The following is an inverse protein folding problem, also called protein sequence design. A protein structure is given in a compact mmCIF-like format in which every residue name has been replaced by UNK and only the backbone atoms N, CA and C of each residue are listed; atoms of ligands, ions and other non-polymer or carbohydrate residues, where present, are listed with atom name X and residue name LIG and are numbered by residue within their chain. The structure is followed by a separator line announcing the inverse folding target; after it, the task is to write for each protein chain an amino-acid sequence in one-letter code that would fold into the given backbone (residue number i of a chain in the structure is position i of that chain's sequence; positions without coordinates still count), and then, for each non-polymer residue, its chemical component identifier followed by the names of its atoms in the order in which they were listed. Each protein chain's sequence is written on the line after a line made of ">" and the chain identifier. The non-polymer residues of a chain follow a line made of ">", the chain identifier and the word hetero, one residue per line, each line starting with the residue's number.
data_IF_896445006033
#
_entry.id   IF_896445006033
#
_cell.length_a   1.000
_cell.length_b   1.000
_cell.length_c   1.000
_cell.angle_alpha   90.00
_cell.angle_beta   90.00
_cell.angle_gamma   90.00
#
_symmetry.space_group_name_H-M   'P 1'
#
loop_
_entity.id
_entity.type
_entity.pdbx_description
1 polymer ?
#
# COMPACT_ATOMS: atom_id res chain seq x y z
N UNK A 1 3.93 -4.37 18.57
CA UNK A 1 2.61 -3.99 19.30
C UNK A 1 1.39 -4.40 18.58
N UNK A 2 0.38 -4.61 18.63
CA UNK A 2 -1.05 -5.78 18.90
C UNK A 2 -1.33 -5.38 16.97
N UNK A 3 -1.31 -4.20 16.67
CA UNK A 3 -1.82 -3.74 15.66
C UNK A 3 -0.52 -4.21 14.05
N UNK A 4 0.62 -4.69 14.52
CA UNK A 4 1.33 -4.46 13.58
C UNK A 4 2.13 -6.35 13.51
N UNK A 5 1.65 -6.81 14.49
CA UNK A 5 2.36 -8.37 14.74
C UNK A 5 3.92 -7.74 15.05
N UNK A 6 4.18 -7.17 15.92
CA UNK A 6 5.39 -6.40 16.06
C UNK A 6 6.54 -7.90 16.33
N UNK A 7 6.61 -8.96 17.04
CA UNK A 7 7.14 -10.17 16.79
C UNK A 7 7.39 -11.14 15.81
N UNK A 8 6.70 -11.23 14.90
CA UNK A 8 6.82 -11.82 13.76
C UNK A 8 7.73 -11.01 12.57
N UNK A 9 7.53 -9.42 12.38
CA UNK A 9 8.36 -8.42 11.90
C UNK A 9 9.64 -8.65 12.40
N UNK A 10 9.89 -8.07 13.52
CA UNK A 10 11.17 -8.23 14.14
C UNK A 10 11.75 -10.07 14.34
N UNK A 11 11.49 -10.91 14.45
CA UNK A 11 11.59 -12.21 14.28
C UNK A 11 12.24 -12.32 12.57
N UNK A 12 11.69 -11.92 11.60
CA UNK A 12 11.57 -11.89 10.33
C UNK A 12 12.83 -11.40 9.76
N UNK A 13 13.06 -9.96 9.94
CA UNK A 13 13.90 -8.78 10.56
C UNK A 13 15.14 -8.91 10.31
N UNK A 14 15.32 -9.56 11.87
CA UNK A 14 16.62 -10.79 12.09
C UNK A 14 17.11 -11.61 11.88
N UNK A 15 16.08 -12.88 11.31
CA UNK A 15 16.36 -13.47 10.63
C UNK A 15 16.58 -13.01 9.23
N UNK A 16 16.15 -12.86 8.91
CA UNK A 16 17.01 -12.17 7.14
C UNK A 16 17.67 -11.06 7.52
N UNK A 17 18.33 -10.40 8.48
CA UNK A 17 20.07 -9.65 8.97
C UNK A 17 21.05 -10.71 9.22
N UNK A 18 20.75 -11.69 9.79
CA UNK A 18 21.37 -13.07 10.25
C UNK A 18 21.76 -13.86 8.92
N UNK A 19 21.13 -14.68 7.96
CA UNK A 19 21.08 -15.39 6.63
C UNK A 19 21.86 -14.17 5.64
N UNK A 20 20.94 -13.03 4.86
CA UNK A 20 21.12 -12.49 3.80
C UNK A 20 22.26 -11.25 4.08
N UNK A 21 22.49 -10.95 5.46
CA UNK A 21 23.45 -9.96 6.19
C UNK A 21 22.94 -8.62 5.95
N UNK A 22 21.53 -8.34 5.75
CA UNK A 22 20.50 -7.21 5.42
C UNK A 22 19.58 -7.80 5.95
N UNK A 23 18.66 -6.98 7.03
CA UNK A 23 17.25 -6.96 7.21
C UNK A 23 16.87 -6.00 6.65
N UNK A 24 15.35 -5.64 5.77
CA UNK A 24 15.17 -4.22 5.46
C UNK A 24 13.62 -4.45 6.21
N UNK A 25 12.99 -3.07 6.75
CA UNK A 25 11.77 -2.86 6.72
C UNK A 25 11.33 -1.55 6.48
N UNK A 26 10.34 -1.66 5.89
CA UNK A 26 9.58 -0.34 5.11
C UNK A 26 8.63 0.03 6.69
N UNK A 27 8.38 1.27 6.39
CA UNK A 27 7.69 2.28 7.75
C UNK A 27 6.88 3.10 6.80
N UNK A 28 5.73 3.09 6.54
CA UNK A 28 5.12 4.37 6.73
C UNK A 28 3.62 4.28 7.22
N UNK A 29 2.80 5.60 6.76
CA UNK A 29 1.57 5.90 7.54
C UNK A 29 0.40 5.44 6.67
N UNK A 30 -0.43 4.78 7.24
CA UNK A 30 -1.26 4.33 6.50
C UNK A 30 -2.82 4.95 7.35
N UNK A 31 -3.45 5.71 6.22
CA UNK A 31 -4.34 6.50 6.69
C UNK A 31 -5.93 5.34 5.85
N UNK A 32 -6.93 5.54 6.44
CA UNK A 32 -7.93 4.62 6.63
C UNK A 32 -9.19 5.51 7.17
N UNK A 33 -9.84 5.01 6.37
CA UNK A 33 -11.53 6.25 6.22
C UNK A 33 -12.24 5.36 7.57
N UNK A 34 -12.50 5.71 8.90
CA UNK A 34 -13.43 4.93 9.55
C UNK A 34 -14.98 5.73 9.55
N UNK A 35 -16.13 5.30 9.18
CA UNK A 35 -17.45 5.73 9.45
C UNK A 35 -17.94 5.18 10.68
N UNK A 36 -18.15 5.99 11.49
CA UNK A 36 -18.95 5.12 12.91
C UNK A 36 -20.38 5.67 12.77
N UNK A 37 -21.23 5.17 13.12
CA UNK A 37 -22.89 5.15 13.06
C UNK A 37 -23.05 6.10 14.33
N UNK A 38 -23.91 6.72 14.42
CA UNK A 38 -24.05 7.85 15.79
C UNK A 38 -25.94 8.07 15.48
N UNK A 39 -26.59 7.89 16.50
CA UNK A 39 -27.73 7.95 16.72
C UNK A 39 -28.21 8.76 17.87
N UNK A 40 -28.66 9.95 17.59
CA UNK A 40 -29.09 11.29 18.37
C UNK A 40 -30.90 11.41 18.36
N UNK A 41 -31.22 11.43 19.03
CA UNK A 41 -33.23 11.38 19.88
C UNK A 41 -32.97 12.71 20.42
N UNK A 42 -34.26 13.72 20.17
CA UNK A 42 -35.08 14.63 20.37
C UNK A 42 -33.77 15.65 20.41
N UNK A 43 -33.16 15.99 19.21
CA UNK A 43 -32.41 17.14 19.11
C UNK A 43 -33.72 18.01 18.67
N UNK A 44 -33.16 19.39 19.54
CA UNK A 44 -34.03 20.57 18.96
C UNK A 44 -33.36 21.15 17.42
N UNK A 45 -34.01 21.77 16.80
CA UNK A 45 -33.43 22.56 15.47
C UNK A 45 -32.50 23.19 15.06
N UNK A 46 -32.35 23.56 16.14
CA UNK A 46 -30.70 24.31 16.93
C UNK A 46 -29.52 23.31 16.79
N UNK A 47 -29.55 22.09 17.82
CA UNK A 47 -28.89 21.29 17.43
C UNK A 47 -28.42 20.42 16.19
N UNK A 48 -29.84 20.07 15.56
CA UNK A 48 -29.44 19.58 14.42
C UNK A 48 -29.07 20.42 13.28
N UNK A 49 -29.71 21.51 13.14
CA UNK A 49 -28.18 22.53 12.32
C UNK A 49 -26.87 22.96 12.27
N UNK A 50 -26.69 22.24 13.97
CA UNK A 50 -25.06 22.51 14.21
C UNK A 50 -24.70 20.85 13.76
N UNK A 51 -25.41 20.04 13.95
CA UNK A 51 -24.99 18.80 13.76
C UNK A 51 -24.72 18.21 12.14
N UNK A 52 -25.67 19.42 11.65
CA UNK A 52 -25.44 18.91 9.81
C UNK A 52 -24.29 20.37 9.53
N UNK A 53 -23.48 21.51 10.16
CA UNK A 53 -22.54 21.77 10.02
C UNK A 53 -21.24 21.16 9.70
N UNK A 54 -21.61 20.36 10.57
CA UNK A 54 -19.92 19.43 9.88
C UNK A 54 -19.85 18.59 8.67
N UNK A 55 -18.52 19.13 8.04
CA UNK A 55 -18.43 18.45 6.94
C UNK A 55 -18.08 17.01 6.49
N UNK A 56 -18.33 16.38 7.98
CA UNK A 56 -17.58 14.93 7.68
C UNK A 56 -19.13 13.95 7.80
N UNK A 57 -20.22 14.47 8.23
CA UNK A 57 -21.60 14.11 8.62
C UNK A 57 -22.34 13.79 7.47
N UNK A 58 -22.81 12.81 6.92
CA UNK A 58 -23.62 12.14 6.23
C UNK A 58 -25.25 11.62 7.06
N UNK A 59 -26.05 12.47 6.52
CA UNK A 59 -27.37 11.76 7.59
C UNK A 59 -27.99 10.50 6.50
N UNK A 60 -27.98 9.59 7.82
CA UNK A 60 -28.87 7.88 7.26
C UNK A 60 -30.33 8.24 7.26
N UNK A 61 -30.66 8.28 8.68
CA UNK A 61 -31.59 8.30 8.48
C UNK A 61 -32.50 9.62 9.16
N UNK A 62 -34.06 10.23 9.34
CA UNK A 62 -33.89 11.67 9.96
C UNK A 62 -35.80 11.11 9.95
N UNK A 63 -36.27 11.61 11.29
CA UNK A 63 -37.79 11.74 11.25
C UNK A 63 -37.87 12.76 12.45
N UNK A 64 -38.88 13.29 12.14
CA UNK A 64 -39.02 15.11 12.72
C UNK A 64 -40.68 14.71 13.46
N UNK A 65 -40.83 14.81 14.72
CA UNK A 65 -42.35 15.15 15.33
C UNK A 65 -42.09 16.21 16.17
N UNK A 66 -43.85 16.32 15.78
CA UNK A 66 -43.82 17.55 16.62
C UNK A 66 -44.48 17.12 18.10
N UNK A 67 -44.00 18.06 19.42
CA UNK A 67 -44.27 17.57 20.69
C UNK A 67 -44.93 19.53 21.10
N UNK A 68 -44.24 20.33 21.84
CA UNK A 68 -44.35 21.78 22.07
C UNK A 68 -43.26 22.52 21.20
N UNK A 69 -42.24 21.57 20.44
CA UNK A 69 -41.21 22.09 19.73
C UNK A 69 -40.87 21.02 18.78
N UNK A 70 -40.71 21.49 17.62
CA UNK A 70 -39.78 20.24 16.52
C UNK A 70 -38.86 19.72 17.15
N UNK A 71 -39.00 18.22 16.99
CA UNK A 71 -37.90 17.76 17.49
C UNK A 71 -37.21 16.99 16.90
N UNK A 72 -36.21 16.18 16.21
CA UNK A 72 -35.60 15.25 15.74
C UNK A 72 -34.57 14.29 16.10
N UNK A 73 -35.15 13.12 15.69
CA UNK A 73 -34.19 11.48 15.64
C UNK A 73 -33.63 11.16 14.22
N UNK A 74 -32.39 11.56 14.27
CA UNK A 74 -31.26 11.63 13.25
C UNK A 74 -30.21 10.42 13.52
N UNK A 75 -30.07 9.52 12.41
CA UNK A 75 -29.06 8.37 12.35
C UNK A 75 -28.16 9.17 11.66
N UNK A 76 -26.83 9.47 11.68
CA UNK A 76 -25.69 10.08 11.50
C UNK A 76 -24.67 8.74 11.08
N UNK A 77 -24.22 9.19 10.09
CA UNK A 77 -22.76 8.35 9.62
C UNK A 77 -21.69 9.19 9.63
N UNK A 78 -20.71 9.22 10.83
CA UNK A 78 -19.64 10.00 10.56
C UNK A 78 -18.48 10.03 10.19
N UNK A 79 -17.40 10.25 9.23
CA UNK A 79 -16.73 9.57 8.60
C UNK A 79 -15.55 10.41 9.31
N UNK A 80 -14.34 10.44 9.62
CA UNK A 80 -13.39 10.57 10.30
C UNK A 80 -11.67 9.94 9.59
N UNK A 81 -10.78 10.35 9.31
CA UNK A 81 -9.99 10.16 8.52
C UNK A 81 -8.66 9.95 9.77
N UNK A 82 -8.41 8.33 10.03
CA UNK A 82 -7.26 8.39 11.16
C UNK A 82 -6.12 7.54 10.36
N UNK A 83 -5.23 7.56 11.12
CA UNK A 83 -3.76 6.81 10.22
C UNK A 83 -3.43 6.09 11.59
N UNK A 84 -2.53 5.25 11.24
CA UNK A 84 -1.47 4.06 11.75
C UNK A 84 -0.40 4.02 11.02
N UNK A 85 0.74 3.44 12.04
CA UNK A 85 2.11 3.04 11.79
C UNK A 85 2.23 2.14 11.08
N UNK A 86 2.23 1.51 9.68
CA UNK A 86 2.44 0.17 9.86
C UNK A 86 3.65 -0.17 9.18
N UNK A 87 4.19 -1.43 9.97
CA UNK A 87 5.84 -1.54 9.63
C UNK A 87 5.44 -3.00 8.68
N UNK A 88 6.58 -3.14 7.99
CA UNK A 88 6.66 -4.49 7.08
C UNK A 88 7.70 -5.02 6.80
N UNK A 89 8.24 -6.50 6.63
CA UNK A 89 9.58 -7.02 6.68
C UNK A 89 9.13 -7.36 4.97
N UNK A 90 10.57 -6.35 4.32
CA UNK A 90 10.90 -6.63 3.20
C UNK A 90 12.14 -7.73 3.01
N UNK A 91 11.53 -8.96 2.55
CA UNK A 91 12.49 -9.97 1.99
C UNK A 91 13.71 -8.80 0.84
N UNK A 92 15.19 -9.39 1.28
CA UNK A 92 16.10 -9.09 0.38
C UNK A 92 16.03 -8.96 -0.59
N UNK A 93 15.67 -10.27 -1.45
CA UNK A 93 14.97 -10.76 -3.16
C UNK A 93 14.24 -9.45 -3.30
N UNK A 94 13.34 -8.74 -3.00
CA UNK A 94 12.50 -7.94 -3.13
C UNK A 94 12.89 -6.08 -3.09
N UNK A 95 14.08 -6.23 -2.66
CA UNK A 95 14.49 -5.02 -2.24
C UNK A 95 15.94 -4.63 -3.08
N UNK A 96 15.57 -3.60 -3.89
CA UNK A 96 16.92 -3.14 -4.67
C UNK A 96 17.67 -1.53 -4.31
N UNK A 97 18.85 -2.14 -4.37
CA UNK A 97 19.62 -0.26 -3.93
C UNK A 97 20.81 -0.18 -4.95
N UNK A 98 20.97 0.88 -5.41
CA UNK A 98 22.35 2.09 -5.94
C UNK A 98 23.21 1.13 -5.68
N UNK A 99 24.34 0.24 -5.95
CA UNK A 99 25.37 -0.39 -5.95
C UNK A 99 26.95 0.48 -5.18
N UNK A 100 26.65 1.61 -5.41
CA UNK A 100 27.47 2.94 -4.89
C UNK A 100 26.93 3.30 -3.56
N UNK A 101 25.63 3.08 -2.97
CA UNK A 101 24.87 3.62 -1.41
C UNK A 101 25.44 3.05 -0.56
N UNK A 102 25.99 3.91 0.78
CA UNK A 102 26.33 3.64 1.68
C UNK A 102 25.14 3.26 3.02
N UNK A 103 23.90 4.04 2.65
CA UNK A 103 22.88 4.23 3.20
C UNK A 103 21.65 4.22 2.80
N UNK A 104 20.41 3.58 2.75
CA UNK A 104 19.48 3.92 2.23
C UNK A 104 18.90 5.23 2.01
N UNK A 105 19.17 6.62 2.42
CA UNK A 105 18.25 7.55 2.84
C UNK A 105 19.49 8.68 2.22
N UNK A 106 20.42 8.00 1.70
CA UNK A 106 21.98 8.87 0.75
C UNK A 106 21.31 8.16 -1.28
N UNK A 107 20.99 7.24 -0.80
CA UNK A 107 21.15 6.39 -2.17
C UNK A 107 20.20 7.43 -3.05
N UNK A 108 20.42 6.96 -4.38
CA UNK A 108 20.07 7.88 -5.74
C UNK A 108 19.20 7.07 -6.30
N UNK A 109 19.38 5.82 -5.80
CA UNK A 109 18.03 4.82 -6.33
C UNK A 109 17.70 3.79 -5.43
N UNK A 110 16.61 3.56 -5.10
CA UNK A 110 16.02 2.49 -4.32
C UNK A 110 14.68 1.81 -4.86
N UNK A 111 14.65 0.70 -5.00
CA UNK A 111 12.97 -0.14 -5.73
C UNK A 111 12.94 -0.88 -4.62
N UNK A 112 11.22 -0.97 -4.33
CA UNK A 112 10.68 -2.31 -3.65
C UNK A 112 9.46 -2.76 -4.85
N UNK A 113 10.15 -3.87 -4.43
CA UNK A 113 9.68 -4.77 -5.99
C UNK A 113 8.21 -6.28 -5.56
N UNK A 114 7.33 -5.92 -5.76
CA UNK A 114 6.48 -6.94 -5.23
C UNK A 114 5.45 -7.35 -6.23
N UNK A 115 4.98 -8.17 -6.26
CA UNK A 115 3.92 -9.36 -6.88
C UNK A 115 2.50 -9.24 -6.15
N UNK A 116 1.79 -8.41 -6.91
CA UNK A 116 0.24 -7.89 -6.69
C UNK A 116 -0.61 -8.68 -7.85
N UNK A 117 -1.82 -8.75 -7.24
CA UNK A 117 -2.53 -9.23 -8.46
C UNK A 117 -3.85 -8.34 -9.04
N UNK A 118 -4.24 -8.18 -10.65
CA UNK A 118 -4.66 -6.94 -10.70
C UNK A 118 -5.65 -6.76 -10.23
N UNK A 119 -6.68 -7.28 -9.26
CA UNK A 119 -7.52 -6.96 -8.62
C UNK A 119 -6.94 -5.92 -7.31
N UNK A 120 -6.10 -6.39 -6.79
CA UNK A 120 -5.47 -5.38 -5.49
C UNK A 120 -4.56 -4.54 -6.60
N UNK A 121 -3.83 -3.98 -7.04
CA UNK A 121 -3.78 -2.66 -8.13
C UNK A 121 -4.89 -2.06 -8.04
N UNK A 122 -5.80 -1.90 -8.86
CA UNK A 122 -6.93 -1.79 -8.93
C UNK A 122 -7.77 -0.98 -7.45
N UNK A 123 -7.80 -2.29 -6.61
CA UNK A 123 -7.93 -1.47 -5.01
C UNK A 123 -6.73 0.03 -4.97
N UNK A 124 -5.64 -0.51 -4.86
CA UNK A 124 -4.53 0.77 -4.53
C UNK A 124 -4.70 1.68 -5.72
N UNK A 125 -5.42 1.45 -6.98
CA UNK A 125 -5.18 2.62 -7.91
C UNK A 125 -5.92 3.11 -8.35
N UNK A 126 -7.30 3.33 -7.55
CA UNK A 126 -8.93 3.37 -8.14
C UNK A 126 -8.85 4.39 -9.61
N UNK A 127 -7.80 5.34 -9.68
CA UNK A 127 -7.61 6.31 -10.58
C UNK A 127 -6.89 5.91 -11.64
N UNK A 128 -6.70 5.08 -11.81
CA UNK A 128 -5.81 4.25 -12.93
C UNK A 128 -6.39 3.11 -13.77
N UNK A 129 -7.05 3.17 -15.25
CA UNK A 129 -7.42 2.34 -15.96
C UNK A 129 -6.16 1.54 -15.70
N UNK A 130 -6.32 0.46 -15.46
CA UNK A 130 -5.49 -0.80 -16.23
C UNK A 130 -5.61 -1.45 -17.19
N UNK A 131 -4.77 -1.45 -18.24
CA UNK A 131 -5.31 -2.16 -19.30
C UNK A 131 -3.83 -3.67 -19.23
N UNK A 132 -5.07 -5.01 -19.01
CA UNK A 132 -3.94 -5.89 -19.14
C UNK A 132 -2.78 -6.03 -20.04
N UNK A 133 -3.41 -5.42 -21.46
CA UNK A 133 -2.70 -5.92 -22.53
C UNK A 133 -1.37 -4.93 -22.85
N UNK A 134 -1.25 -3.55 -22.30
CA UNK A 134 -0.24 -3.03 -21.49
C UNK A 134 0.58 -3.57 -20.42
N UNK A 135 0.12 -4.11 -19.93
CA UNK A 135 0.70 -4.35 -18.54
C UNK A 135 1.59 -5.83 -19.10
N UNK A 136 1.51 -5.88 -20.39
CA UNK A 136 2.60 -7.60 -20.49
C UNK A 136 2.11 -8.39 -20.00
N UNK A 137 2.67 -9.96 -20.55
CA UNK A 137 2.27 -10.90 -19.82
C UNK A 137 3.16 -11.32 -18.41
N UNK A 138 2.03 -11.13 -17.22
CA UNK A 138 2.58 -11.13 -16.15
C UNK A 138 4.08 -12.27 -15.85
N UNK A 139 4.71 -12.49 -15.38
CA UNK A 139 5.63 -13.10 -15.29
C UNK A 139 6.36 -14.09 -15.64
N UNK A 140 7.10 -12.97 -16.90
CA UNK A 140 7.95 -13.21 -17.68
C UNK A 140 9.30 -12.42 -17.81
N UNK A 141 9.61 -11.26 -16.76
CA UNK A 141 11.03 -11.24 -16.84
C UNK A 141 11.83 -12.21 -16.06
N UNK A 142 12.38 -13.03 -17.07
CA UNK A 142 13.55 -13.68 -16.28
C UNK A 142 14.80 -13.00 -15.68
N UNK A 143 14.05 -13.33 -14.23
CA UNK A 143 14.94 -12.25 -13.20
C UNK A 143 15.92 -13.27 -12.78
N UNK A 144 17.15 -12.85 -13.43
CA UNK A 144 18.42 -13.35 -12.62
C UNK A 144 18.19 -13.93 -11.20
N UNK A 145 17.65 -13.47 -10.35
CA UNK A 145 17.12 -14.18 -9.39
C UNK A 145 16.06 -15.08 -8.93
N UNK A 146 15.84 -15.65 -10.14
CA UNK A 146 15.01 -16.93 -10.02
C UNK A 146 15.25 -18.11 -9.32
N UNK A 147 16.66 -18.46 -9.32
CA UNK A 147 17.31 -19.11 -9.42
C UNK A 147 17.53 -19.58 -7.24
N UNK A 148 17.48 -18.14 -6.71
CA UNK A 148 17.75 -17.60 -5.16
C UNK A 148 15.86 -17.94 -5.02
N UNK A 149 15.27 -17.35 -5.62
CA UNK A 149 13.52 -17.74 -5.13
C UNK A 149 13.07 -19.02 -5.29
N UNK A 150 13.36 -19.59 -6.35
CA UNK A 150 13.60 -21.07 -6.58
C UNK A 150 13.82 -21.76 -5.55
N UNK A 151 15.09 -21.47 -4.60
CA UNK A 151 15.80 -22.12 -3.51
C UNK A 151 14.96 -21.82 -2.32
N UNK A 152 14.80 -20.86 -1.65
CA UNK A 152 13.61 -20.20 -1.10
C UNK A 152 12.25 -21.07 -1.32
N UNK A 153 11.93 -21.25 -2.29
CA UNK A 153 10.59 -21.87 -1.89
C UNK A 153 10.46 -23.44 -2.76
N UNK A 154 11.81 -23.84 -2.75
CA UNK A 154 11.72 -25.09 -3.25
C UNK A 154 11.39 -26.04 -1.99
N UNK A 155 11.11 -26.07 -0.59
CA UNK A 155 10.59 -26.24 0.78
C UNK A 155 9.16 -25.88 0.56
N UNK A 156 8.12 -25.03 -0.33
CA UNK A 156 6.71 -25.07 -0.07
C UNK A 156 5.94 -25.56 -1.34
N UNK A 157 5.32 -26.85 -1.10
CA UNK A 157 4.69 -27.27 -2.51
C UNK A 157 3.68 -26.61 -3.41
N UNK A 158 3.45 -25.43 -3.19
CA UNK A 158 3.33 -24.34 -3.38
C UNK A 158 3.31 -24.07 -4.84
N UNK A 159 4.95 -23.97 -4.85
CA UNK A 159 5.44 -23.78 -6.35
C UNK A 159 5.52 -24.69 -7.42
N UNK A 160 4.67 -25.98 -7.38
CA UNK A 160 4.48 -26.83 -8.05
C UNK A 160 3.29 -26.86 -8.97
N UNK A 161 2.43 -25.82 -8.26
CA UNK A 161 1.21 -25.44 -8.88
C UNK A 161 1.23 -24.17 -9.83
N UNK A 162 2.24 -23.53 -10.34
CA UNK A 162 2.74 -22.26 -11.21
C UNK A 162 2.82 -22.33 -12.26
N UNK A 163 3.46 -23.90 -12.95
CA UNK A 163 3.77 -24.27 -14.34
C UNK A 163 2.63 -24.71 -15.44
N UNK A 164 1.69 -25.23 -14.69
CA UNK A 164 0.66 -25.59 -15.07
C UNK A 164 -0.64 -25.61 -15.46
N UNK A 165 -1.33 -24.51 -15.29
CA UNK A 165 -2.31 -23.79 -15.73
C UNK A 165 -2.72 -22.48 -16.44
N UNK A 166 -2.43 -22.56 -17.55
CA UNK A 166 -2.70 -21.27 -18.15
C UNK A 166 -4.38 -21.51 -19.15
N UNK A 167 -5.26 -21.25 -18.62
CA UNK A 167 -6.03 -20.37 -19.42
C UNK A 167 -7.30 -19.65 -19.07
N UNK A 168 -7.39 -18.53 -19.28
CA UNK A 168 -8.63 -17.66 -20.01
C UNK A 168 -9.70 -17.79 -19.09
N UNK A 169 -10.08 -17.37 -17.98
CA UNK A 169 -11.40 -16.64 -17.82
C UNK A 169 -10.96 -15.62 -17.44
N UNK A 170 -12.26 -14.48 -17.23
CA UNK A 170 -12.02 -13.03 -16.93
C UNK A 170 -11.89 -12.92 -15.34
N UNK A 171 -12.51 -14.05 -14.75
CA UNK A 171 -11.81 -14.50 -12.88
C UNK A 171 -10.41 -14.61 -12.73
N UNK A 172 -9.99 -15.54 -14.16
CA UNK A 172 -8.23 -15.58 -13.54
C UNK A 172 -7.47 -14.48 -14.57
N UNK A 173 -7.94 -13.58 -14.73
CA UNK A 173 -7.49 -12.13 -15.09
C UNK A 173 -7.16 -11.39 -14.09
N UNK A 174 -8.07 -11.49 -13.52
CA UNK A 174 -8.48 -10.35 -12.17
C UNK A 174 -7.49 -11.06 -11.08
N UNK A 175 -6.69 -12.03 -11.24
CA UNK A 175 -5.94 -13.14 -10.11
C UNK A 175 -4.69 -12.96 -10.48
N UNK A 176 -4.42 -12.40 -11.81
CA UNK A 176 -3.00 -12.62 -12.51
C UNK A 176 -2.16 -11.64 -11.94
N UNK A 177 -1.20 -12.00 -11.89
CA UNK A 177 -0.01 -11.24 -10.84
C UNK A 177 0.83 -10.61 -11.52
N UNK A 178 0.78 -9.07 -11.17
CA UNK A 178 2.06 -8.34 -11.99
C UNK A 178 3.20 -7.52 -10.99
N UNK A 179 4.37 -7.59 -11.54
CA UNK A 179 5.09 -7.11 -10.96
C UNK A 179 4.89 -5.24 -10.67
N UNK A 180 4.42 -5.06 -9.22
CA UNK A 180 4.79 -3.64 -8.63
C UNK A 180 6.23 -3.45 -8.68
N UNK A 181 6.61 -2.23 -8.90
CA UNK A 181 8.00 -1.53 -8.49
C UNK A 181 7.55 0.34 -8.21
N UNK A 182 7.77 -0.30 -6.59
CA UNK A 182 7.46 1.27 -5.90
C UNK A 182 9.64 1.62 -6.13
N UNK A 183 9.74 2.77 -6.86
CA UNK A 183 11.05 3.07 -6.99
C UNK A 183 11.17 4.45 -6.35
N UNK A 184 11.91 4.61 -5.26
CA UNK A 184 12.28 5.97 -4.85
C UNK A 184 13.93 6.47 -5.60
N UNK A 185 13.60 7.24 -6.17
CA UNK A 185 14.97 8.16 -7.02
C UNK A 185 15.15 9.60 -7.02
N UNK A 186 16.16 10.21 -7.19
CA UNK A 186 16.56 11.36 -6.77
C UNK A 186 16.60 11.82 -8.16
N UNK A 187 15.52 12.59 -9.17
CA UNK A 187 16.21 13.05 -10.05
C UNK A 187 15.13 14.72 -10.25
N UNK A 188 15.86 15.47 -11.26
CA UNK A 188 15.58 16.93 -11.39
C UNK A 188 14.54 16.81 -12.31
N UNK A 189 12.83 16.77 -11.78
CA UNK A 189 11.65 16.48 -12.21
C UNK A 189 11.21 17.78 -12.90
N UNK A 190 11.47 19.34 -12.30
CA UNK A 190 10.95 20.08 -12.30
C UNK A 190 12.14 20.95 -13.44
N UNK A 191 13.53 20.75 -13.76
CA UNK A 191 14.50 20.96 -14.47
C UNK A 191 14.91 22.36 -14.25
N UNK A 192 15.00 22.69 -12.98
CA UNK A 192 15.88 23.46 -12.17
C UNK A 192 17.48 23.81 -11.46
N UNK A 193 17.67 22.43 -11.81
CA UNK A 193 19.14 22.01 -11.78
C UNK A 193 19.09 21.14 -10.28
N UNK A 194 18.08 21.16 -9.24
CA UNK A 194 18.49 20.36 -7.98
C UNK A 194 17.41 19.44 -8.36
N UNK A 195 18.04 17.86 -7.67
CA UNK A 195 17.12 16.61 -7.83
C UNK A 195 16.56 16.84 -6.59
N UNK A 196 15.10 15.97 -7.01
CA UNK A 196 14.13 15.96 -5.61
C UNK A 196 14.24 14.46 -5.61
N UNK A 197 13.61 14.13 -4.21
CA UNK A 197 13.39 12.83 -3.87
C UNK A 197 12.13 12.23 -4.50
N UNK A 198 11.80 11.52 -5.14
CA UNK A 198 10.41 11.47 -5.80
C UNK A 198 10.28 9.51 -5.88
N UNK A 199 9.14 9.32 -5.53
CA UNK A 199 8.19 8.30 -5.58
C UNK A 199 7.33 7.54 -6.23
N UNK A 200 7.67 6.91 -7.66
CA UNK A 200 7.46 6.36 -9.07
C UNK A 200 7.41 4.86 -8.68
N UNK A 201 5.39 4.52 -8.98
CA UNK A 201 5.53 3.26 -8.73
C UNK A 201 5.06 3.46 -10.19
N UNK A 202 5.75 1.64 -10.98
CA UNK A 202 5.62 1.41 -12.49
C UNK A 202 5.00 -0.35 -11.90
N UNK A 203 4.00 -0.41 -12.92
CA UNK A 203 3.73 -2.15 -13.91
C UNK A 203 4.26 -1.94 -14.94
N UNK A 204 4.43 -3.24 -15.03
CA UNK A 204 5.12 -3.46 -16.70
C UNK A 204 6.56 -2.30 -17.20
N UNK A 205 5.58 -1.53 -17.97
CA UNK A 205 6.16 0.00 -18.62
C UNK A 205 5.30 0.50 -18.18
N UNK A 206 4.08 0.98 -17.54
CA UNK A 206 3.38 1.65 -17.32
C UNK A 206 3.76 2.87 -16.21
N UNK A 207 3.60 3.98 -15.77
CA UNK A 207 4.38 4.49 -15.21
C UNK A 207 2.35 5.05 -14.44
N UNK A 208 2.48 4.48 -13.07
CA UNK A 208 0.92 4.60 -12.35
C UNK A 208 0.80 5.63 -11.03
N UNK A 209 1.91 6.03 -11.01
CA UNK A 209 2.50 7.02 -9.27
C UNK A 209 3.64 7.52 -9.23
N UNK A 210 3.69 9.36 -9.41
CA UNK A 210 4.97 9.52 -9.01
C UNK A 210 4.55 10.86 -8.58
N UNK A 211 5.24 10.77 -7.12
CA UNK A 211 4.87 11.90 -6.01
C UNK A 211 6.15 12.13 -5.93
N UNK A 212 6.27 13.62 -5.11
CA UNK A 212 7.58 14.29 -4.59
C UNK A 212 7.58 13.55 -3.00
N UNK A 213 8.49 13.53 -2.20
CA UNK A 213 8.82 12.69 -0.75
C UNK A 213 9.50 12.87 0.07
N UNK A 214 9.49 13.18 0.81
CA UNK A 214 10.86 13.96 2.01
C UNK A 214 11.53 12.65 2.79
N UNK A 215 11.32 11.63 2.66
CA UNK A 215 12.12 10.54 3.58
C UNK A 215 11.81 9.04 2.28
N UNK A 216 12.82 8.19 2.42
CA UNK A 216 12.63 6.95 1.73
C UNK A 216 12.25 6.02 2.78
N UNK A 217 10.88 5.26 3.34
CA UNK A 217 10.63 4.79 3.98
C UNK A 217 10.83 3.21 4.38
N UNK A 218 12.47 3.13 4.12
CA UNK A 218 12.96 2.07 4.47
C UNK A 218 14.16 2.04 5.67
N UNK A 219 14.46 1.03 6.49
CA UNK A 219 15.15 0.92 7.55
C UNK A 219 15.97 -0.29 7.45
N UNK A 220 17.21 -0.22 7.41
CA UNK A 220 18.40 -1.37 6.92
C UNK A 220 18.80 -1.70 9.01
N UNK A 221 18.92 -3.23 8.39
CA UNK A 221 19.95 -3.71 9.68
C UNK A 221 20.69 -4.46 8.91
N UNK A 222 22.06 -4.44 9.19
CA UNK A 222 23.28 -4.89 8.66
C UNK A 222 24.04 -5.15 10.07
N UNK A 223 23.95 -6.90 10.65
CA UNK A 223 25.37 -7.49 11.57
C UNK A 223 26.41 -7.44 11.23
N UNK A 224 27.04 -6.67 12.12
CA UNK A 224 28.69 -6.40 11.78
C UNK A 224 29.26 -7.93 12.20
#
# INVERSE_FOLDING_TARGET
>A
TKDNEGWEIMYSWFTDALLSKNGIVKVWWDEYEEAQREEYSRLTEQEFEILLLGNDVEVVEHTEFLEQEPLHNVVIKRRSTNGKIKIENVPPDEFLIARESKNIQDSRFVCHRVRKSLSDLREMYPDYDFDPALLGAGGDDMDDFSAERLARYAYDDSAQYESGWGRSSETEEALREYWLHESFLRTDFNGDGIAELRKVCTVGKEIIANEEIDEIPFVSITPV
#
